data_IF_746901615719
#
_entry.id   IF_746901615719
#
_cell.length_a   1.000
_cell.length_b   1.000
_cell.length_c   1.000
_cell.angle_alpha   90.00
_cell.angle_beta   90.00
_cell.angle_gamma   90.00
#
_symmetry.space_group_name_H-M   'P 1'
#
loop_
_entity.id
_entity.type
_entity.pdbx_description
1 polymer ?
#
# COMPACT_ATOMS: atom_id res chain seq x y z
N UNK A 1 -21.97 5.69 7.51
CA UNK A 1 -20.52 4.88 7.40
C UNK A 1 -19.47 5.76 6.62
N UNK A 2 -18.38 5.38 7.14
CA UNK A 2 -17.52 6.01 6.20
C UNK A 2 -17.60 5.21 5.53
N UNK A 3 -17.13 5.73 3.77
CA UNK A 3 -16.53 5.20 2.94
C UNK A 3 -15.57 5.23 2.25
N UNK A 4 -14.81 3.96 2.74
CA UNK A 4 -13.32 3.52 2.10
C UNK A 4 -12.82 3.83 0.92
N UNK A 5 -11.64 5.20 0.95
CA UNK A 5 -11.80 5.97 -0.16
C UNK A 5 -10.50 5.30 -0.65
N UNK A 6 -10.84 4.66 -1.48
CA UNK A 6 -9.43 3.47 -2.41
C UNK A 6 -9.14 4.42 -3.60
N UNK A 7 -7.49 4.60 -3.56
CA UNK A 7 -6.93 5.09 -4.86
C UNK A 7 -5.61 4.80 -5.11
N UNK A 8 -4.82 5.25 -5.98
CA UNK A 8 -3.97 5.16 -6.39
C UNK A 8 -3.01 3.59 -6.56
N UNK A 9 -4.08 3.20 -7.44
CA UNK A 9 -4.23 1.35 -7.62
C UNK A 9 -2.83 1.25 -8.75
N UNK A 10 -1.77 0.37 -8.26
CA UNK A 10 -0.46 -0.19 -8.88
C UNK A 10 -0.82 -1.86 -9.46
N UNK A 11 -0.29 -2.67 -10.25
CA UNK A 11 -0.14 -3.79 -10.76
C UNK A 11 0.84 -3.85 -11.27
N UNK A 12 1.69 -5.17 -10.48
CA UNK A 12 2.84 -6.04 -11.49
C UNK A 12 2.71 -7.45 -11.63
N UNK A 13 2.75 -8.46 -12.20
CA UNK A 13 2.47 -9.45 -12.36
C UNK A 13 1.21 -9.54 -12.19
N UNK A 14 0.45 -10.23 -11.11
CA UNK A 14 -0.40 -10.96 -10.18
C UNK A 14 -0.63 -9.78 -8.72
N UNK A 15 0.07 -9.26 -8.46
CA UNK A 15 0.22 -8.30 -7.26
C UNK A 15 -0.39 -7.25 -7.81
N UNK A 16 -1.41 -6.75 -6.96
CA UNK A 16 -2.34 -5.32 -6.82
C UNK A 16 -1.94 -4.66 -5.95
N UNK A 17 -1.47 -3.20 -5.24
CA UNK A 17 -1.49 -2.72 -4.40
C UNK A 17 -2.16 -1.30 -4.65
N UNK A 18 -2.60 -1.01 -3.42
CA UNK A 18 -3.45 0.70 -3.51
C UNK A 18 -3.71 1.04 -2.00
N UNK A 19 -3.71 2.38 -2.02
CA UNK A 19 -3.89 3.03 -0.54
C UNK A 19 -5.65 3.43 -0.27
N UNK A 20 -5.78 2.77 0.97
CA UNK A 20 -7.00 3.19 1.49
C UNK A 20 -7.22 3.66 2.96
N UNK A 21 -7.62 5.14 2.88
CA UNK A 21 -7.52 6.21 3.53
C UNK A 21 -6.40 6.52 3.97
N UNK A 22 -5.33 5.48 5.06
CA UNK A 22 -4.37 6.09 5.20
C UNK A 22 -3.49 4.72 5.55
N UNK A 23 -3.29 4.03 4.78
CA UNK A 23 -3.22 2.59 4.70
C UNK A 23 -2.43 2.22 3.32
N UNK A 24 -1.58 1.44 3.23
CA UNK A 24 -1.73 0.42 2.08
C UNK A 24 -2.21 -0.77 2.14
N UNK A 25 -2.39 -1.32 0.86
CA UNK A 25 -3.04 -2.60 0.83
C UNK A 25 -2.11 -3.56 -0.05
N UNK A 26 -2.37 -4.88 -0.60
CA UNK A 26 -1.75 -5.43 -1.46
C UNK A 26 -2.65 -6.56 -1.77
N UNK A 27 -3.00 -7.19 -2.98
CA UNK A 27 -3.92 -8.06 -3.02
C UNK A 27 -3.21 -9.17 -4.37
N UNK A 28 -3.12 -10.29 -4.10
CA UNK A 28 -2.97 -11.20 -5.13
C UNK A 28 -3.61 -12.12 -5.77
N UNK A 29 -3.84 -11.28 -6.98
CA UNK A 29 -4.96 -12.62 -7.75
C UNK A 29 -5.00 -13.47 -8.18
N UNK A 30 -3.67 -14.57 -8.23
CA UNK A 30 -3.38 -16.05 -8.10
C UNK A 30 -4.14 -16.33 -6.50
N UNK A 31 -3.81 -15.87 -5.49
CA UNK A 31 -3.59 -16.35 -4.66
C UNK A 31 -4.86 -16.01 -3.65
N UNK A 32 -5.83 -15.50 -4.23
CA UNK A 32 -7.12 -14.34 -3.74
C UNK A 32 -6.45 -14.20 -2.29
N UNK A 33 -5.36 -13.63 -2.25
CA UNK A 33 -5.19 -13.06 -0.92
C UNK A 33 -5.02 -11.42 -0.23
N UNK A 34 -5.67 -11.43 0.53
CA UNK A 34 -5.52 -9.58 0.36
C UNK A 34 -4.84 -9.58 2.10
N UNK A 35 -3.89 -8.47 1.98
CA UNK A 35 -3.02 -7.95 3.17
C UNK A 35 -2.87 -6.41 3.14
N UNK A 36 -2.85 -6.02 4.41
CA UNK A 36 -2.69 -4.56 4.89
C UNK A 36 -0.93 -4.87 4.78
N UNK A 37 -0.29 -3.81 4.16
CA UNK A 37 1.35 -3.43 4.14
C UNK A 37 1.48 -2.78 5.52
N UNK A 38 0.38 -1.94 6.24
CA UNK A 38 0.79 -0.75 7.02
C UNK A 38 -0.24 -0.68 8.63
N UNK A 39 -0.11 -0.85 9.24
CA UNK A 39 -0.76 -0.26 10.71
C UNK A 39 -1.45 0.96 10.41
N UNK A 40 -2.39 1.26 11.27
CA UNK A 40 -3.20 2.37 11.27
C UNK A 40 -1.75 2.79 12.47
N UNK A 41 -2.10 4.14 12.23
CA UNK A 41 -0.99 5.37 13.34
C UNK A 41 -0.12 5.92 12.28
N UNK A 42 0.03 5.92 11.17
CA UNK A 42 0.29 6.83 10.23
C UNK A 42 0.17 6.98 8.62
N UNK A 43 0.20 8.49 8.32
CA UNK A 43 -0.23 7.91 6.58
C UNK A 43 0.79 8.08 5.85
N UNK A 44 0.10 6.62 5.11
CA UNK A 44 1.12 5.62 4.14
C UNK A 44 0.04 6.23 2.85
N UNK A 45 0.49 6.27 2.28
CA UNK A 45 -0.09 6.64 0.74
C UNK A 45 0.49 6.68 -0.46
N UNK A 46 0.27 6.82 -1.63
CA UNK A 46 0.98 6.74 -2.85
C UNK A 46 2.10 5.42 -2.87
N UNK A 47 1.37 4.34 -2.74
CA UNK A 47 1.87 3.29 -3.65
C UNK A 47 2.76 3.15 -4.89
N UNK A 48 3.73 2.81 -4.81
CA UNK A 48 4.43 2.01 -6.28
C UNK A 48 5.05 0.69 -6.22
N UNK A 49 5.46 -0.03 -7.52
CA UNK A 49 4.89 -1.34 -7.26
C UNK A 49 5.98 -1.93 -8.60
N UNK A 50 6.63 -2.92 -7.93
CA UNK A 50 7.65 -3.39 -9.29
C UNK A 50 8.08 -4.33 -8.86
N UNK A 51 7.61 -5.32 -9.82
CA UNK A 51 7.83 -7.07 -9.62
C UNK A 51 7.44 -7.19 -8.28
N UNK A 52 7.97 -7.38 -6.97
CA UNK A 52 7.76 -7.83 -5.36
C UNK A 52 7.88 -7.12 -4.67
N UNK A 53 8.39 -5.32 -5.51
CA UNK A 53 8.56 -4.68 -4.81
C UNK A 53 7.80 -3.11 -4.55
N UNK A 54 7.57 -3.39 -3.14
CA UNK A 54 6.38 -2.00 -3.10
C UNK A 54 7.09 -0.64 -2.03
N UNK A 55 6.84 0.62 -2.52
CA UNK A 55 7.61 1.68 -1.75
C UNK A 55 6.17 2.36 -1.64
N UNK A 56 6.01 3.14 -0.45
CA UNK A 56 4.94 4.46 -0.14
C UNK A 56 5.52 5.39 0.43
N UNK A 57 5.00 6.40 0.38
CA UNK A 57 5.29 7.69 1.04
C UNK A 57 4.65 7.52 2.62
N UNK A 58 5.70 7.78 3.19
CA UNK A 58 5.04 7.72 4.97
C UNK A 58 5.37 9.22 5.34
N UNK A 59 3.99 10.13 5.78
CA UNK A 59 3.90 11.04 6.91
C UNK A 59 3.95 10.84 7.70
N UNK A 60 5.17 11.35 8.98
CA UNK A 60 4.97 11.85 10.23
C UNK A 60 5.00 12.84 10.56
N UNK A 61 4.87 13.52 12.11
CA UNK A 61 5.25 14.82 12.54
C UNK A 61 6.62 14.92 12.07
N UNK A 62 7.75 14.29 11.68
CA UNK A 62 8.97 14.55 11.46
C UNK A 62 8.50 14.74 9.79
N UNK A 63 9.81 15.13 8.99
CA UNK A 63 9.82 15.18 7.58
C UNK A 63 9.11 13.71 6.76
N UNK A 64 8.51 13.51 5.54
CA UNK A 64 8.20 12.21 4.81
C UNK A 64 9.20 11.64 4.68
N UNK A 65 9.03 10.41 4.92
CA UNK A 65 9.98 9.25 4.39
C UNK A 65 9.76 8.36 3.51
N UNK A 66 10.57 8.00 2.22
CA UNK A 66 10.12 6.20 2.02
C UNK A 66 10.86 5.51 2.61
N UNK A 67 9.20 4.67 2.38
CA UNK A 67 9.55 3.22 3.00
C UNK A 67 9.64 2.30 1.66
N UNK A 68 10.37 1.60 2.57
CA UNK A 68 10.49 -0.24 1.68
C UNK A 68 9.87 -0.86 2.59
N UNK A 69 8.75 -1.96 1.46
CA UNK A 69 8.17 -3.02 1.99
C UNK A 69 8.01 -4.10 0.73
N UNK A 70 8.11 -5.35 1.09
CA UNK A 70 8.75 -6.75 0.56
C UNK A 70 6.67 -7.50 0.32
N UNK A 71 6.34 -7.90 -0.99
CA UNK A 71 5.13 -8.21 -1.24
C UNK A 71 5.56 -9.70 -1.35
N UNK A 72 5.49 -10.42 0.01
CA UNK A 72 5.69 -12.08 -0.46
C UNK A 72 4.60 -12.78 -0.73
#
# INVERSE_FOLDING_TARGET
GRKDVIVDPRLSGTQVVWSSNVQVFAFDLKTNKLRALTSTGQRNIEPALSGNTVVWTRFTPAPAQIVLGLVQ
#
